data_IF_197332232192
#
_entry.id   IF_197332232192
#
_cell.length_a   1.000
_cell.length_b   1.000
_cell.length_c   1.000
_cell.angle_alpha   90.00
_cell.angle_beta   90.00
_cell.angle_gamma   90.00
#
_symmetry.space_group_name_H-M   'P 1'
#
loop_
_entity.id
_entity.type
_entity.pdbx_description
1 polymer ?
#
# COMPACT_ATOMS: atom_id res chain seq x y z
N UNK A 1 -7.37 -4.17 -5.78
CA UNK A 1 -7.41 -4.01 -7.09
C UNK A 1 -7.66 -5.34 -7.58
N UNK A 2 -7.94 -6.49 -7.25
CA UNK A 2 -8.61 -7.95 -7.41
C UNK A 2 -10.48 -7.58 -7.48
N UNK A 3 -10.42 -6.99 -5.80
CA UNK A 3 -11.89 -6.89 -5.86
C UNK A 3 -12.77 -5.66 -6.77
N UNK A 4 -11.69 -4.43 -6.89
CA UNK A 4 -12.67 -3.78 -8.01
C UNK A 4 -13.00 -3.83 -9.07
N UNK A 5 -11.59 -5.19 -9.80
CA UNK A 5 -11.82 -5.76 -10.78
C UNK A 5 -13.00 -6.68 -11.12
N UNK A 6 -13.16 -7.34 -10.17
CA UNK A 6 -14.39 -8.28 -10.24
C UNK A 6 -15.58 -7.74 -10.01
N UNK A 7 -15.99 -6.36 -9.05
CA UNK A 7 -16.95 -5.34 -9.26
C UNK A 7 -17.34 -5.05 -10.72
N UNK A 8 -16.40 -4.76 -11.89
CA UNK A 8 -16.69 -4.32 -12.57
C UNK A 8 -16.66 -5.27 -13.84
N UNK A 9 -16.25 -6.64 -13.71
CA UNK A 9 -15.80 -7.34 -14.96
C UNK A 9 -17.16 -8.41 -14.62
N UNK A 10 -18.35 -8.53 -15.10
CA UNK A 10 -19.53 -9.77 -14.89
C UNK A 10 -18.86 -10.91 -14.95
N UNK A 11 -17.61 -11.28 -16.14
CA UNK A 11 -17.03 -12.85 -16.49
C UNK A 11 -16.69 -13.60 -15.00
N UNK A 12 -16.47 -12.48 -13.74
CA UNK A 12 -16.02 -12.97 -12.64
C UNK A 12 -16.87 -13.25 -12.06
N UNK A 13 -16.75 -14.47 -11.31
CA UNK A 13 -18.06 -14.99 -11.24
C UNK A 13 -18.11 -15.41 -9.38
N UNK A 14 -16.78 -15.34 -9.03
CA UNK A 14 -16.47 -15.42 -7.50
C UNK A 14 -15.02 -14.92 -7.05
N UNK A 15 -15.04 -14.34 -6.06
CA UNK A 15 -13.76 -13.88 -5.41
C UNK A 15 -13.30 -14.09 -4.24
N UNK A 16 -12.00 -14.56 -3.93
CA UNK A 16 -11.69 -14.96 -3.01
C UNK A 16 -10.87 -14.21 -1.99
N UNK A 17 -10.66 -13.96 -1.13
CA UNK A 17 -9.63 -12.97 -0.52
C UNK A 17 -9.20 -13.68 0.97
N UNK A 18 -8.18 -13.61 1.40
CA UNK A 18 -7.50 -14.47 2.11
C UNK A 18 -6.57 -13.20 3.16
N UNK A 19 -6.35 -12.75 4.04
CA UNK A 19 -5.69 -11.58 5.00
C UNK A 19 -6.28 -10.73 4.18
N UNK A 20 -7.36 -9.78 3.59
CA UNK A 20 -7.32 -9.10 3.34
C UNK A 20 -6.63 -7.62 3.84
N UNK A 21 -5.83 -7.09 3.32
CA UNK A 21 -5.34 -5.43 3.74
C UNK A 21 -6.25 -4.48 3.26
N UNK A 22 -6.94 -3.61 3.97
CA UNK A 22 -6.96 -2.15 3.20
C UNK A 22 -6.01 -1.48 2.93
N UNK A 23 -5.24 -1.16 1.74
CA UNK A 23 -3.90 -0.29 1.43
C UNK A 23 -4.44 0.98 1.53
N UNK A 24 -6.18 1.02 0.80
CA UNK A 24 -5.84 2.37 0.87
C UNK A 24 -6.65 3.46 2.27
N UNK A 25 -7.24 2.97 3.19
CA UNK A 25 -7.27 3.09 3.90
C UNK A 25 -6.53 3.43 4.75
N UNK A 26 -5.30 2.64 4.89
CA UNK A 26 -4.64 2.48 5.48
C UNK A 26 -3.25 3.66 5.14
N UNK A 27 -3.18 3.84 3.62
CA UNK A 27 -2.72 4.85 3.60
C UNK A 27 -3.10 6.59 3.53
N UNK A 28 -4.73 6.40 3.58
CA UNK A 28 -4.99 7.62 3.82
C UNK A 28 -5.12 8.09 5.41
N UNK A 29 -5.14 7.24 6.13
CA UNK A 29 -5.60 7.07 7.50
C UNK A 29 -4.40 6.71 8.54
N UNK A 30 -3.55 6.04 8.01
CA UNK A 30 -2.74 5.35 9.37
C UNK A 30 -3.26 4.17 9.48
N UNK A 31 -2.44 3.38 10.31
CA UNK A 31 -2.69 2.31 11.26
C UNK A 31 -3.86 2.50 12.57
N UNK A 32 -5.10 1.67 11.92
CA UNK A 32 -6.69 1.84 13.33
C UNK A 32 -6.90 3.27 12.97
N UNK A 33 -6.66 4.16 12.29
CA UNK A 33 -7.29 5.67 11.36
C UNK A 33 -6.82 6.28 12.08
N UNK A 34 -5.20 6.28 12.98
CA UNK A 34 -4.29 6.77 14.27
C UNK A 34 -4.26 8.41 13.53
N UNK A 35 -4.17 8.43 12.21
CA UNK A 35 -4.04 9.39 11.49
C UNK A 35 -4.87 10.00 10.45
N UNK A 36 -6.54 9.94 10.79
CA UNK A 36 -7.30 10.35 10.34
C UNK A 36 -7.85 11.91 10.44
N UNK A 37 -6.82 12.55 9.63
CA UNK A 37 -7.20 14.05 9.27
C UNK A 37 -7.39 14.42 8.10
N UNK A 38 -8.43 15.25 7.79
CA UNK A 38 -8.83 15.79 6.20
C UNK A 38 -7.58 16.62 5.85
N UNK A 39 -7.21 17.33 6.64
CA UNK A 39 -6.08 18.48 6.56
C UNK A 39 -4.40 17.74 6.16
N UNK A 40 -4.33 17.05 6.52
CA UNK A 40 -2.95 15.92 7.00
C UNK A 40 -3.07 15.20 4.87
N UNK A 41 -4.66 14.23 4.94
CA UNK A 41 -4.68 13.85 3.34
C UNK A 41 -4.62 15.16 2.39
N UNK A 42 -4.94 15.75 2.44
CA UNK A 42 -5.18 17.15 1.68
C UNK A 42 -3.14 17.66 1.16
N UNK A 43 -2.34 17.62 2.47
CA UNK A 43 -1.04 17.93 2.18
C UNK A 43 -0.75 16.89 1.62
N UNK A 44 -0.67 15.53 2.11
CA UNK A 44 -0.24 14.50 1.57
C UNK A 44 -0.54 13.97 -0.02
N UNK A 45 -1.55 14.62 -0.42
CA UNK A 45 -2.10 15.12 -1.48
C UNK A 45 -1.38 15.23 -2.41
N UNK A 46 -1.60 16.43 -2.41
CA UNK A 46 -0.23 17.92 -2.72
C UNK A 46 1.48 17.97 -2.86
N UNK A 47 1.82 17.02 -1.67
CA UNK A 47 3.03 16.61 -1.78
C UNK A 47 3.58 15.50 -3.38
N UNK A 48 2.29 14.37 -3.45
CA UNK A 48 2.42 13.65 -4.23
C UNK A 48 2.18 14.26 -5.63
N UNK A 49 1.53 15.41 -5.76
CA UNK A 49 1.05 15.67 -6.81
C UNK A 49 2.36 16.44 -7.43
N UNK A 50 3.16 17.21 -6.23
CA UNK A 50 4.30 18.16 -6.93
C UNK A 50 5.69 16.77 -7.15
N UNK A 51 4.77 15.47 -6.28
CA UNK A 51 6.11 14.61 -6.64
C UNK A 51 6.21 13.72 -8.85
N UNK A 52 4.95 13.84 -8.93
CA UNK A 52 4.48 13.28 -10.47
C UNK A 52 5.44 14.62 -11.16
N UNK A 53 4.84 15.88 -10.79
CA UNK A 53 5.87 16.97 -11.60
C UNK A 53 7.55 16.79 -11.95
N UNK A 54 8.05 16.21 -10.12
CA UNK A 54 9.59 16.07 -10.61
C UNK A 54 9.99 14.90 -10.91
N UNK A 55 8.89 13.38 -10.87
CA UNK A 55 9.37 12.42 -11.46
C UNK A 55 9.33 12.84 -13.12
N UNK A 56 8.60 13.42 -13.47
CA UNK A 56 8.42 13.54 -14.79
C UNK A 56 9.59 14.42 -15.68
N UNK A 57 10.11 15.54 -14.68
CA UNK A 57 11.30 16.48 -15.59
C UNK A 57 12.68 15.40 -15.17
N UNK A 58 12.73 14.26 -14.17
CA UNK A 58 13.88 13.50 -13.74
C UNK A 58 14.16 12.65 -14.88
N UNK A 59 13.11 12.08 -15.19
CA UNK A 59 12.65 10.85 -16.07
C UNK A 59 12.62 9.25 -15.24
N UNK A 60 12.97 10.12 -13.80
CA UNK A 60 12.98 8.87 -12.69
C UNK A 60 12.11 8.65 -11.96
N UNK A 61 11.50 7.69 -11.35
CA UNK A 61 10.05 7.65 -10.30
C UNK A 61 11.14 7.70 -8.39
N UNK A 62 10.45 8.61 -7.86
CA UNK A 62 10.91 8.32 -6.32
C UNK A 62 10.34 6.95 -5.78
N UNK A 63 11.32 6.63 -4.63
CA UNK A 63 11.18 5.10 -4.38
C UNK A 63 10.57 5.53 -3.01
N UNK A 64 9.76 5.41 -2.12
CA UNK A 64 9.35 5.69 -0.79
C UNK A 64 9.92 4.94 -0.24
N UNK A 65 11.11 3.89 -0.01
CA UNK A 65 12.17 3.92 0.87
C UNK A 65 11.57 2.30 1.32
N UNK A 66 12.12 1.31 2.02
CA UNK A 66 11.71 -0.19 2.86
C UNK A 66 10.65 0.40 3.42
N UNK A 67 9.63 -0.18 3.55
CA UNK A 67 8.63 -0.39 4.97
C UNK A 67 8.90 -0.94 5.91
N UNK A 68 9.78 -2.02 5.96
CA UNK A 68 10.94 -2.94 7.37
C UNK A 68 12.46 -2.02 7.46
N UNK A 69 12.35 -1.68 8.40
CA UNK A 69 13.62 -0.93 8.71
C UNK A 69 14.48 -2.22 9.08
N UNK A 70 15.89 -2.20 9.09
CA UNK A 70 17.00 -3.14 9.26
C UNK A 70 18.07 -1.75 9.37
N UNK A 71 18.62 -2.19 10.63
CA UNK A 71 18.23 -2.87 11.71
C UNK A 71 16.99 -2.81 12.60
N UNK A 72 16.55 -3.97 13.02
CA UNK A 72 14.77 -3.66 13.49
C UNK A 72 14.85 -3.01 14.69
N UNK A 73 14.22 -1.75 14.95
CA UNK A 73 14.38 -1.29 16.51
C UNK A 73 13.75 -2.17 17.43
N UNK A 74 14.41 -1.89 18.85
CA UNK A 74 13.94 -2.94 19.74
C UNK A 74 12.08 -2.77 20.23
N UNK A 75 12.10 -1.46 20.07
CA UNK A 75 10.55 -0.78 20.63
C UNK A 75 9.70 -1.56 19.56
N UNK A 76 9.98 -1.96 18.31
CA UNK A 76 9.25 -2.26 17.03
C UNK A 76 7.91 -2.80 17.40
N UNK A 77 6.63 -2.87 16.94
CA UNK A 77 5.80 -4.07 17.07
C UNK A 77 6.29 -5.57 16.60
N UNK A 78 5.64 -6.42 16.70
CA UNK A 78 5.85 -7.74 16.74
C UNK A 78 6.14 -7.92 15.59
N UNK A 79 4.44 -7.45 14.99
CA UNK A 79 5.08 -7.86 13.50
C UNK A 79 5.59 -6.96 12.51
N UNK A 80 5.69 -5.97 13.02
CA UNK A 80 7.56 -5.14 12.18
C UNK A 80 8.50 -6.22 12.25
N UNK A 81 8.46 -6.34 13.53
CA UNK A 81 10.30 -7.67 13.55
C UNK A 81 9.73 -8.77 12.92
N UNK A 82 8.33 -10.01 12.90
CA UNK A 82 8.46 -10.89 12.20
C UNK A 82 8.36 -10.58 10.41
N UNK A 83 8.03 -9.86 10.36
CA UNK A 83 7.91 -9.79 8.83
C UNK A 83 9.23 -9.40 8.21
N UNK A 84 9.73 -8.27 9.07
CA UNK A 84 11.51 -7.83 8.64
C UNK A 84 12.37 -9.21 8.46
N UNK A 85 12.28 -9.90 9.58
CA UNK A 85 12.83 -11.38 9.42
C UNK A 85 12.56 -12.07 7.91
N UNK A 86 11.34 -12.05 8.34
CA UNK A 86 10.77 -13.08 7.14
C UNK A 86 11.57 -12.19 5.22
N UNK A 87 10.88 -11.25 5.21
CA UNK A 87 11.66 -10.57 4.20
C UNK A 87 12.64 -10.02 3.13
N UNK A 88 13.58 -9.88 5.04
CA UNK A 88 14.79 -9.08 4.48
C UNK A 88 15.58 -10.23 5.00
N UNK A 89 15.33 -11.75 5.36
CA UNK A 89 16.37 -13.11 5.41
C UNK A 89 15.49 -13.67 4.78
N UNK A 90 14.42 -14.59 5.10
CA UNK A 90 14.01 -15.78 4.46
C UNK A 90 13.72 -15.83 3.07
N UNK A 91 12.88 -15.05 2.74
CA UNK A 91 12.31 -14.26 1.58
C UNK A 91 12.87 -13.62 0.66
N UNK A 92 14.40 -13.26 1.40
CA UNK A 92 14.97 -11.89 0.32
C UNK A 92 15.51 -12.28 -0.76
N UNK A 93 15.51 -11.46 -1.87
CA UNK A 93 15.90 -11.51 -2.90
C UNK A 93 16.73 -10.37 -3.96
N UNK A 94 17.94 -10.49 -3.74
CA UNK A 94 18.67 -8.87 -4.36
C UNK A 94 17.77 -8.32 -5.47
N UNK A 95 17.34 -8.83 -6.17
CA UNK A 95 16.46 -8.63 -7.51
C UNK A 95 15.08 -7.47 -6.72
N UNK A 96 14.34 -7.71 -5.36
CA UNK A 96 13.26 -7.25 -5.02
C UNK A 96 12.83 -6.06 -5.11
N UNK A 97 13.33 -5.62 -5.92
CA UNK A 97 13.13 -3.72 -5.50
C UNK A 97 11.64 -3.42 -4.55
N UNK A 98 10.71 -4.00 -4.97
CA UNK A 98 9.84 -3.29 -3.66
C UNK A 98 10.01 -3.82 -2.18
N UNK A 99 10.81 -4.78 -1.63
CA UNK A 99 11.51 -5.21 -0.21
C UNK A 99 12.35 -4.13 0.18
N UNK A 100 13.51 -3.71 -0.54
CA UNK A 100 14.68 -2.73 -0.67
C UNK A 100 14.31 -1.31 -0.93
N UNK A 101 13.33 -0.93 -1.87
CA UNK A 101 13.71 0.64 -2.02
C UNK A 101 12.03 0.95 -2.17
N UNK A 102 11.30 -0.17 -1.67
CA UNK A 102 9.70 0.21 -1.72
C UNK A 102 9.65 0.54 -3.16
N UNK A 103 8.04 0.22 -2.99
CA UNK A 103 7.20 1.09 -4.07
C UNK A 103 7.45 2.70 -4.47
N UNK A 104 7.15 2.98 -5.98
CA UNK A 104 7.08 4.54 -6.71
C UNK A 104 6.42 5.21 -5.80
N UNK A 105 6.54 6.25 -4.51
CA UNK A 105 5.65 7.01 -4.05
C UNK A 105 4.40 7.75 -4.85
N UNK A 106 4.78 7.98 -6.15
CA UNK A 106 3.15 8.19 -7.18
C UNK A 106 2.39 7.41 -7.19
N UNK A 107 3.14 5.44 -7.42
CA UNK A 107 2.14 4.35 -7.42
C UNK A 107 1.52 4.13 -6.60
N UNK A 108 1.54 4.43 -5.01
CA UNK A 108 0.92 4.59 -3.84
C UNK A 108 -0.41 5.06 -3.76
N UNK A 109 0.01 6.65 -4.30
CA UNK A 109 -1.21 7.75 -4.39
C UNK A 109 -2.54 7.11 -4.91
N UNK A 110 -2.21 6.16 -6.21
CA UNK A 110 -3.65 5.85 -7.23
C UNK A 110 -4.07 4.85 -6.25
N UNK A 111 -3.48 4.50 -5.26
CA UNK A 111 -4.27 3.36 -4.25
C UNK A 111 -5.50 4.13 -3.41
N UNK A 112 -4.70 5.54 -2.74
CA UNK A 112 -5.65 6.13 -1.56
C UNK A 112 -7.08 6.83 -2.27
N UNK A 113 -6.99 6.54 -3.38
CA UNK A 113 -7.98 7.28 -4.20
C UNK A 113 -8.98 6.32 -5.05
N UNK A 114 -8.76 4.53 -4.63
CA UNK A 114 -9.57 3.85 -5.12
C UNK A 114 -10.76 3.13 -3.58
N UNK A 115 -12.08 3.67 -3.52
CA UNK A 115 -13.18 3.40 -2.97
C UNK A 115 -12.91 1.64 -2.89
N UNK A 116 -12.51 0.61 -1.96
CA UNK A 116 -13.22 -0.87 -2.17
C UNK A 116 -14.42 -0.66 -1.40
N UNK A 117 -14.99 0.42 -0.84
CA UNK A 117 -16.65 0.24 -0.23
C UNK A 117 -17.35 0.02 -1.77
N UNK A 118 -17.08 0.35 -2.99
CA UNK A 118 -18.26 0.01 -3.93
C UNK A 118 -18.17 -1.22 -4.22
N UNK A 119 -17.44 -2.34 -3.73
CA UNK A 119 -17.40 -3.44 -3.93
C UNK A 119 -18.35 -4.19 -3.22
N UNK A 120 -18.99 -3.77 -2.63
CA UNK A 120 -20.21 -4.50 -1.77
C UNK A 120 -21.09 -5.48 -2.06
N UNK A 121 -21.61 -5.13 -3.37
CA UNK A 121 -22.40 -6.12 -4.25
C UNK A 121 -22.14 -7.35 -4.28
N UNK A 122 -20.73 -7.62 -4.23
CA UNK A 122 -20.02 -8.88 -4.80
C UNK A 122 -20.23 -9.52 -2.85
N UNK A 123 -21.15 -10.69 -3.18
CA UNK A 123 -20.78 -11.80 -1.97
C UNK A 123 -19.25 -12.21 -1.96
N UNK A 124 -18.66 -11.27 -0.74
CA UNK A 124 -17.26 -11.04 -0.22
C UNK A 124 -17.35 -12.53 0.76
N UNK A 125 -16.39 -13.88 0.58
CA UNK A 125 -16.29 -14.64 1.66
C UNK A 125 -15.09 -14.39 2.34
N UNK A 126 -14.95 -13.84 3.39
CA UNK A 126 -13.91 -13.22 4.61
C UNK A 126 -13.40 -15.37 5.02
N UNK A 127 -12.59 -15.81 4.84
CA UNK A 127 -11.51 -16.91 4.73
C UNK A 127 -10.47 -16.45 6.17
#
# INVERSE_FOLDING_TARGET
>A
MALNTAALDTRIKATVTATMYDMTRVNANGYFDSEDSEEQRYEKKKALCAQRIEDLKTGSHKRAGGCLPLPVPEDAPFFVKDYSEYYKGRAYHERSLNSNDGWNVTGCQSFMNQPISFSSDLGLFFI
#
